data_IF_851901193129
#
_entry.id   IF_851901193129
#
_cell.length_a   1.000
_cell.length_b   1.000
_cell.length_c   1.000
_cell.angle_alpha   90.00
_cell.angle_beta   90.00
_cell.angle_gamma   90.00
#
_symmetry.space_group_name_H-M   'P 1'
#
loop_
_entity.id
_entity.type
_entity.pdbx_description
1 polymer ?
#
# COMPACT_ATOMS: atom_id res chain seq x y z
N UNK A 1 2.19 21.65 -14.64
CA UNK A 1 2.92 21.52 -13.40
C UNK A 1 1.54 20.01 -12.49
N UNK A 2 2.22 19.39 -12.59
CA UNK A 2 1.53 17.86 -11.81
C UNK A 2 1.12 18.42 -10.20
N UNK A 3 -0.16 18.67 -10.23
CA UNK A 3 -0.29 18.53 -8.51
C UNK A 3 0.33 18.26 -7.32
N UNK A 4 0.76 18.29 -6.39
CA UNK A 4 1.58 17.48 -5.24
C UNK A 4 0.35 16.87 -5.16
N UNK A 5 0.67 15.73 -4.82
CA UNK A 5 -0.02 14.50 -4.18
C UNK A 5 -0.21 14.44 -2.62
N UNK A 6 -1.05 14.44 -2.42
CA UNK A 6 -1.25 14.37 -0.51
C UNK A 6 -1.76 12.70 -0.01
N UNK A 7 -0.64 12.65 0.80
CA UNK A 7 -1.07 11.69 1.86
C UNK A 7 -2.47 11.57 2.26
N UNK A 8 -3.38 10.72 2.38
CA UNK A 8 -4.97 10.20 2.85
C UNK A 8 -4.45 10.52 4.69
N UNK A 9 -4.50 9.33 5.11
CA UNK A 9 -4.33 9.25 6.77
C UNK A 9 -2.68 8.80 6.59
N UNK A 10 -1.81 9.44 7.25
CA UNK A 10 -0.29 8.66 7.99
C UNK A 10 -0.67 8.08 9.59
N UNK A 11 -0.43 6.71 9.36
CA UNK A 11 -0.58 5.67 10.38
C UNK A 11 0.58 5.00 10.80
N UNK A 12 0.83 5.27 12.71
CA UNK A 12 1.94 4.76 12.51
C UNK A 12 1.58 3.25 12.54
N UNK A 13 2.45 2.42 12.09
CA UNK A 13 2.88 0.80 11.76
C UNK A 13 4.30 0.37 12.11
N UNK A 14 4.21 -0.13 13.37
CA UNK A 14 5.63 -0.12 13.91
C UNK A 14 6.15 0.70 14.48
N UNK A 15 7.77 1.12 14.12
CA UNK A 15 7.95 2.12 14.76
C UNK A 15 8.34 3.35 13.67
N UNK A 16 7.33 3.36 12.55
CA UNK A 16 7.72 4.25 11.30
C UNK A 16 6.28 4.29 11.12
N UNK A 17 5.82 5.65 10.42
CA UNK A 17 4.78 6.09 9.25
C UNK A 17 4.81 5.72 8.25
N UNK A 18 3.04 4.94 7.71
CA UNK A 18 3.38 4.20 6.99
C UNK A 18 1.91 5.37 6.32
N UNK A 19 2.30 5.83 4.95
CA UNK A 19 1.58 7.35 4.37
C UNK A 19 0.56 5.80 3.49
N UNK A 20 -0.68 6.21 3.51
CA UNK A 20 -1.70 6.28 2.20
C UNK A 20 -2.13 7.04 1.44
N UNK A 21 -2.52 6.55 -0.22
CA UNK A 21 -2.52 7.32 -1.02
C UNK A 21 -3.77 6.61 -1.93
N UNK A 22 -4.75 7.93 -2.50
CA UNK A 22 -5.85 7.45 -3.46
C UNK A 22 -4.76 6.60 -4.48
N UNK A 23 -6.28 6.00 -5.17
CA UNK A 23 -6.00 5.08 -5.98
C UNK A 23 -5.18 6.08 -7.34
N UNK A 24 -4.32 5.61 -8.29
CA UNK A 24 -3.95 6.63 -9.57
C UNK A 24 -4.75 6.68 -10.61
N UNK A 25 -5.64 5.19 -10.68
CA UNK A 25 -6.72 4.81 -11.06
C UNK A 25 -7.84 6.12 -10.98
N UNK A 26 -8.11 6.35 -9.66
CA UNK A 26 -9.35 7.22 -9.39
C UNK A 26 -10.33 6.47 -9.36
N UNK A 27 -10.39 5.37 -8.96
CA UNK A 27 -11.32 3.74 -9.52
C UNK A 27 -12.11 3.56 -8.26
N UNK A 28 -12.82 2.25 -7.90
CA UNK A 28 -13.13 2.37 -6.34
C UNK A 28 -11.93 0.72 -6.24
N UNK A 29 -10.96 1.29 -5.81
CA UNK A 29 -9.97 0.52 -5.33
C UNK A 29 -9.50 0.31 -3.70
N UNK A 30 -8.84 -0.62 -3.25
CA UNK A 30 -7.97 -0.15 -1.67
C UNK A 30 -6.90 1.03 -2.11
N UNK A 31 -6.74 1.95 -1.17
CA UNK A 31 -5.57 2.64 -0.63
C UNK A 31 -4.29 1.88 -1.21
N UNK A 32 -3.79 2.90 -1.66
CA UNK A 32 -2.44 2.62 -2.29
C UNK A 32 -1.35 2.86 -0.95
N UNK A 33 -0.07 2.28 -0.71
CA UNK A 33 0.88 2.92 -0.13
C UNK A 33 2.12 3.18 -0.50
N UNK A 34 3.14 3.72 0.44
CA UNK A 34 4.02 3.94 -0.09
C UNK A 34 5.35 3.19 0.57
N UNK A 35 5.66 2.44 -0.27
CA UNK A 35 6.80 1.16 -0.54
C UNK A 35 7.77 1.63 0.57
N UNK A 36 8.45 2.59 -0.07
CA UNK A 36 9.69 2.65 1.18
C UNK A 36 9.36 3.20 2.85
N UNK A 37 7.76 3.50 2.79
CA UNK A 37 7.33 3.51 4.22
C UNK A 37 7.33 2.18 4.74
N UNK A 38 6.75 1.31 4.02
CA UNK A 38 6.61 -0.46 4.22
C UNK A 38 7.74 -1.10 4.59
N UNK A 39 8.87 -0.44 3.91
CA UNK A 39 10.22 -0.84 3.87
C UNK A 39 11.09 -0.77 5.36
N UNK A 40 10.86 0.87 6.14
CA UNK A 40 10.58 1.50 7.11
C UNK A 40 10.34 0.82 8.18
N UNK A 41 8.81 0.65 8.49
CA UNK A 41 7.77 -0.20 9.26
C UNK A 41 8.46 -1.80 9.25
N UNK A 42 8.42 -2.29 8.48
CA UNK A 42 9.42 -3.83 8.73
C UNK A 42 10.72 -3.65 8.99
N UNK A 43 11.46 -2.62 8.98
CA UNK A 43 12.83 -2.37 9.84
C UNK A 43 14.14 -2.84 8.69
N UNK A 44 13.72 -3.14 7.75
CA UNK A 44 14.35 -3.69 6.43
C UNK A 44 16.13 -2.86 6.55
N UNK A 45 17.27 -3.47 6.38
CA UNK A 45 18.19 -2.83 6.32
C UNK A 45 18.22 -2.32 4.88
N UNK A 46 18.75 -0.87 4.91
CA UNK A 46 19.18 0.36 3.77
C UNK A 46 19.56 -0.60 2.71
N UNK A 47 20.41 -1.05 2.59
CA UNK A 47 20.96 -2.22 1.22
C UNK A 47 19.82 -2.66 0.64
N UNK A 48 18.94 -3.66 1.75
CA UNK A 48 17.91 -4.81 0.94
C UNK A 48 16.81 -4.23 0.41
N UNK A 49 16.76 -2.57 1.03
CA UNK A 49 15.21 -1.51 0.53
C UNK A 49 15.63 -0.89 -0.49
N UNK A 50 17.04 -0.76 -0.86
CA UNK A 50 17.51 -0.31 -2.56
C UNK A 50 17.37 -1.34 -3.33
N UNK A 51 17.68 -2.37 -3.45
CA UNK A 51 17.61 -3.67 -4.18
C UNK A 51 16.30 -4.11 -4.21
N UNK A 52 15.13 -4.54 -3.35
CA UNK A 52 13.77 -4.35 -3.48
C UNK A 52 13.09 -3.30 -4.44
N UNK A 53 13.57 -2.09 -4.30
CA UNK A 53 13.06 -0.76 -5.28
C UNK A 53 13.67 -0.83 -6.58
N UNK A 54 14.63 -1.51 -6.59
CA UNK A 54 15.33 -1.60 -8.09
C UNK A 54 14.55 -2.65 -8.68
N UNK A 55 14.63 -4.26 -8.06
CA UNK A 55 13.97 -4.90 -8.63
C UNK A 55 12.09 -4.78 -9.38
N UNK A 56 11.76 -4.35 -8.61
CA UNK A 56 10.04 -3.40 -8.16
C UNK A 56 10.26 -2.75 -9.75
N UNK A 57 10.97 -1.39 -10.09
CA UNK A 57 10.84 -0.90 -11.36
C UNK A 57 11.50 -2.10 -12.68
N UNK A 58 12.19 -3.21 -12.34
CA UNK A 58 12.53 -3.57 -13.34
C UNK A 58 11.81 -5.11 -13.32
N UNK A 59 11.20 -5.55 -13.07
CA UNK A 59 10.54 -6.81 -12.47
C UNK A 59 9.43 -6.66 -13.45
N UNK A 60 8.63 -8.17 -13.29
CA UNK A 60 6.94 -8.13 -13.47
C UNK A 60 5.85 -7.42 -13.08
N UNK A 61 6.26 -6.88 -12.14
CA UNK A 61 5.23 -5.43 -11.14
C UNK A 61 5.56 -4.30 -11.75
N UNK A 62 6.42 -3.95 -12.69
CA UNK A 62 6.79 -2.81 -12.69
C UNK A 62 5.34 -1.77 -13.58
N UNK A 63 4.60 -2.22 -13.97
CA UNK A 63 3.42 -1.66 -14.49
C UNK A 63 2.45 -1.69 -13.19
N UNK A 64 2.67 -1.94 -12.06
CA UNK A 64 1.57 -2.14 -11.02
C UNK A 64 2.18 -1.20 -10.11
N UNK A 65 3.00 -0.30 -10.16
CA UNK A 65 3.38 0.57 -9.39
C UNK A 65 3.55 2.19 -9.57
N UNK A 66 3.12 2.68 -9.13
CA UNK A 66 3.47 4.67 -9.70
C UNK A 66 4.60 5.20 -8.96
N UNK A 67 5.18 6.44 -9.52
CA UNK A 67 5.55 7.18 -8.62
C UNK A 67 5.57 8.99 -9.01
N UNK A 68 5.16 9.47 -7.95
CA UNK A 68 4.03 10.41 -7.28
C UNK A 68 5.39 11.14 -6.71
N UNK A 69 4.48 12.59 -7.06
CA UNK A 69 5.52 13.63 -5.81
C UNK A 69 4.59 14.02 -4.94
N UNK A 70 5.21 13.98 -3.72
CA UNK A 70 4.67 14.64 -2.39
C UNK A 70 5.13 15.98 -2.22
N UNK A 71 4.46 16.33 -1.20
CA UNK A 71 5.20 18.09 -0.48
C UNK A 71 6.30 17.20 0.37
N UNK A 72 6.59 16.25 0.75
CA UNK A 72 8.51 16.01 1.37
C UNK A 72 9.05 14.90 0.34
N UNK A 73 8.53 14.91 -1.02
CA UNK A 73 9.72 14.32 -2.20
C UNK A 73 8.69 13.34 -2.72
N UNK A 74 9.48 12.74 -3.74
CA UNK A 74 9.27 11.76 -4.76
C UNK A 74 8.92 10.39 -3.61
N UNK A 75 7.80 9.70 -4.00
CA UNK A 75 7.59 8.07 -3.45
C UNK A 75 7.27 7.47 -4.48
N UNK A 76 7.88 6.09 -4.52
CA UNK A 76 6.93 5.33 -4.71
C UNK A 76 5.79 4.64 -4.14
N UNK A 77 4.46 4.00 -4.58
CA UNK A 77 3.44 3.96 -4.21
C UNK A 77 2.59 2.70 -4.25
N UNK A 78 2.51 1.69 -4.32
CA UNK A 78 1.98 0.25 -4.78
C UNK A 78 0.72 0.34 -3.81
N UNK A 79 -0.28 -1.03 -4.61
CA UNK A 79 -1.51 -1.22 -4.29
C UNK A 79 -1.42 -2.35 -3.18
N UNK A 80 -2.40 -2.04 -2.72
CA UNK A 80 -2.53 -3.36 -1.33
C UNK A 80 -1.63 -4.43 -1.48
N UNK A 81 -2.02 -5.10 -2.43
CA UNK A 81 -2.02 -7.00 -2.87
C UNK A 81 -0.15 -6.67 -2.37
N UNK A 82 0.59 -5.93 -3.32
CA UNK A 82 1.84 -6.27 -2.87
C UNK A 82 2.44 -5.84 -1.64
N UNK A 83 2.00 -4.66 -0.95
CA UNK A 83 2.26 -4.83 0.81
C UNK A 83 1.46 -5.88 1.56
N UNK A 84 0.22 -6.51 0.79
CA UNK A 84 0.36 -7.83 1.46
C UNK A 84 1.12 -9.10 1.25
N UNK A 85 1.33 -9.45 0.24
CA UNK A 85 2.84 -10.12 -0.02
C UNK A 85 4.11 -9.95 0.28
N UNK A 86 4.33 -8.58 0.65
CA UNK A 86 5.75 -8.46 1.15
C UNK A 86 5.37 -8.74 2.88
N UNK A 87 4.31 -8.13 3.67
CA UNK A 87 3.86 -8.62 5.14
C UNK A 87 4.16 -10.16 5.15
N UNK A 88 3.47 -11.01 4.50
CA UNK A 88 3.14 -12.35 4.33
C UNK A 88 4.94 -13.03 4.22
N UNK A 89 5.36 -12.68 3.06
CA UNK A 89 6.56 -13.04 3.03
C UNK A 89 7.77 -12.81 4.56
N UNK A 90 7.90 -11.40 4.80
CA UNK A 90 8.23 -11.13 6.28
C UNK A 90 7.75 -11.94 7.79
N UNK A 91 6.57 -12.02 7.08
CA UNK A 91 6.12 -13.21 8.33
C UNK A 91 6.99 -14.66 8.46
N UNK A 92 6.72 -15.24 7.14
CA UNK A 92 7.11 -16.43 6.33
C UNK A 92 8.85 -16.62 7.10
N UNK A 93 9.54 -15.58 6.80
CA UNK A 93 10.74 -15.73 7.67
C UNK A 93 11.08 -15.07 9.06
N UNK A 94 10.22 -15.06 9.66
CA UNK A 94 10.01 -14.42 10.87
C UNK A 94 10.57 -13.12 11.23
N UNK A 95 10.89 -11.86 10.50
CA UNK A 95 11.11 -10.97 10.47
C UNK A 95 9.69 -10.12 10.71
N UNK A 96 9.26 -9.96 10.71
CA UNK A 96 7.55 -9.50 11.37
C UNK A 96 7.26 -9.41 13.16
N UNK A 97 6.87 -8.05 13.85
CA UNK A 97 6.65 -8.44 14.88
C UNK A 97 5.57 -8.96 15.25
N UNK A 98 5.62 -9.15 16.11
CA UNK A 98 3.60 -9.41 17.37
C UNK A 98 3.16 -8.11 16.88
N UNK A 99 1.83 -8.65 16.47
CA UNK A 99 0.96 -6.93 15.94
C UNK A 99 0.79 -6.40 14.87
N UNK A 100 2.39 -6.37 13.87
CA UNK A 100 2.17 -5.66 13.27
C UNK A 100 1.43 -5.92 12.27
N UNK A 101 0.55 -6.95 11.84
CA UNK A 101 -0.61 -7.10 10.81
C UNK A 101 -1.80 -6.41 11.24
N UNK A 102 -2.04 -6.68 12.23
CA UNK A 102 -3.23 -5.88 13.19
C UNK A 102 -2.99 -4.30 13.53
N UNK A 103 -2.01 -3.58 13.20
CA UNK A 103 -1.57 -2.26 13.24
C UNK A 103 -2.15 -1.74 11.74
N UNK A 104 -1.33 -2.82 10.87
CA UNK A 104 -1.34 -2.18 9.04
C UNK A 104 -2.72 -2.61 8.95
N UNK A 105 -3.31 -3.54 9.01
CA UNK A 105 -5.01 -3.78 9.14
C UNK A 105 -5.70 -1.95 9.51
N UNK A 106 -5.21 -1.88 10.43
CA UNK A 106 -6.16 -0.67 11.23
C UNK A 106 -5.91 0.55 10.64
N UNK A 107 -4.59 1.00 10.20
CA UNK A 107 -4.11 1.86 9.55
C UNK A 107 -4.70 1.82 8.00
N UNK A 108 -4.82 0.77 7.26
CA UNK A 108 -5.82 0.41 5.62
C UNK A 108 -7.31 0.55 6.31
N UNK A 109 -7.48 0.53 7.21
CA UNK A 109 -8.91 0.29 7.54
C UNK A 109 -9.39 2.39 7.42
N UNK A 110 -8.89 3.04 8.68
CA UNK A 110 -8.57 4.34 8.16
C UNK A 110 -8.78 4.94 7.26
N UNK A 111 -7.34 4.63 6.54
CA UNK A 111 -7.61 5.29 4.63
C UNK A 111 -8.25 5.24 4.08
N UNK A 112 -9.08 4.01 4.06
CA UNK A 112 -10.31 3.49 3.65
C UNK A 112 -11.79 4.32 4.17
N UNK A 113 -11.81 4.44 5.05
CA UNK A 113 -12.92 5.33 5.70
C UNK A 113 -12.44 6.57 5.23
N UNK A 114 -11.36 7.00 5.07
CA UNK A 114 -11.31 9.09 4.58
C UNK A 114 -11.59 8.92 2.90
N UNK A 115 -11.02 8.31 2.40
CA UNK A 115 -11.61 7.54 0.99
C UNK A 115 -12.38 7.74 0.52
N UNK A 116 -13.43 7.08 1.46
CA UNK A 116 -14.93 7.21 1.44
C UNK A 116 -15.36 7.70 2.17
N UNK A 117 -15.02 8.97 2.40
CA UNK A 117 -15.50 10.37 3.32
C UNK A 117 -17.16 11.15 2.69
N UNK A 118 -17.96 11.58 3.33
CA UNK A 118 -18.89 12.14 2.46
C UNK A 118 -19.50 10.40 1.34
N UNK A 119 -19.18 9.91 1.24
CA UNK A 119 -20.24 8.68 0.47
C UNK A 119 -21.41 8.62 1.29
N UNK A 120 -22.70 8.37 0.76
CA UNK A 120 -23.67 7.66 1.52
C UNK A 120 -23.43 6.39 1.55
N UNK A 121 -24.22 4.94 2.67
CA UNK A 121 -24.02 3.82 2.89
C UNK A 121 -23.92 2.78 2.17
N UNK A 122 -25.09 3.59 1.09
CA UNK A 122 -25.22 2.31 -0.46
C UNK A 122 -23.46 2.93 -1.14
N UNK A 123 -23.39 3.71 -1.19
CA UNK A 123 -22.19 3.87 -2.00
C UNK A 123 -20.62 3.64 -1.53
N UNK A 124 -20.57 3.82 -0.42
CA UNK A 124 -19.43 3.12 0.77
C UNK A 124 -19.49 1.75 0.50
N UNK A 125 -20.65 1.22 0.47
CA UNK A 125 -20.92 -0.50 0.73
C UNK A 125 -20.38 -0.87 -0.66
N UNK A 126 -20.92 -0.36 -1.76
CA UNK A 126 -20.72 -0.38 -2.99
C UNK A 126 -19.24 -0.12 -4.11
N UNK A 127 -18.36 0.83 -3.27
CA UNK A 127 -16.97 1.19 -3.38
C UNK A 127 -15.98 0.11 -2.34
N UNK A 128 -16.61 -0.26 -1.30
CA UNK A 128 -15.82 -1.04 -0.47
C UNK A 128 -15.99 -2.67 -0.77
N UNK A 129 -16.43 -3.14 -1.12
CA UNK A 129 -17.08 -4.33 -2.44
C UNK A 129 -16.14 -4.23 -3.46
N UNK A 130 -16.05 -3.62 -4.47
CA UNK A 130 -15.47 -3.20 -5.75
C UNK A 130 -14.10 -3.14 -5.49
N UNK A 131 -13.41 -2.77 -4.41
CA UNK A 131 -12.03 -2.44 -3.71
C UNK A 131 -11.45 -3.63 -3.60
N UNK A 132 -12.37 -4.45 -2.61
CA UNK A 132 -11.80 -5.92 -2.24
C UNK A 132 -11.81 -6.60 -3.16
N UNK A 133 -13.01 -6.83 -4.09
CA UNK A 133 -13.17 -7.92 -5.57
C UNK A 133 -11.63 -7.82 -6.36
N UNK A 134 -11.34 -6.10 -6.33
CA UNK A 134 -9.86 -5.77 -7.60
C UNK A 134 -8.70 -6.29 -7.05
N UNK A 135 -8.58 -6.45 -5.45
CA UNK A 135 -7.33 -6.86 -4.41
C UNK A 135 -7.32 -8.24 -4.52
N UNK A 136 -8.52 -9.06 -4.96
CA UNK A 136 -8.05 -10.47 -4.66
C UNK A 136 -8.31 -11.14 -5.96
N UNK A 137 -8.27 -10.01 -6.85
CA UNK A 137 -8.45 -10.81 -8.42
C UNK A 137 -7.11 -11.02 -8.56
N UNK A 138 -5.99 -9.85 -8.44
CA UNK A 138 -4.61 -9.71 -8.35
C UNK A 138 -4.02 -10.66 -8.07
N UNK A 139 -4.41 -11.37 -6.79
CA UNK A 139 -4.08 -12.98 -6.36
C UNK A 139 -4.11 -13.64 -6.73
N UNK A 140 -5.12 -13.37 -8.04
CA UNK A 140 -5.91 -14.60 -8.40
C UNK A 140 -4.78 -15.03 -9.78
N UNK A 141 -4.09 -13.92 -10.21
CA UNK A 141 -3.98 -13.65 -11.73
C UNK A 141 -2.32 -13.79 -11.43
N UNK A 142 -1.91 -13.09 -9.86
CA UNK A 142 -0.90 -13.31 -9.96
C UNK A 142 -0.11 -14.60 -9.56
N UNK A 143 -0.25 -15.65 -10.41
CA UNK A 143 0.44 -16.97 -10.43
C UNK A 143 2.07 -17.08 -9.60
N UNK A 144 2.36 -17.63 -8.28
CA UNK A 144 3.15 -17.78 -7.92
C UNK A 144 4.27 -17.79 -8.30
N UNK A 145 5.63 -18.06 -8.40
CA UNK A 145 6.60 -18.22 -9.14
C UNK A 145 6.69 -19.83 -9.55
#
# INVERSE_FOLDING_TARGET
MSALVEPIPIGAVGLANLRFFAPPSGGRECPWLSIDDLHACLVLPRGVRRELNAKLRTSKWKDDVETIATPEGIVTIVPRFMAQGMIDAMRDVGQIREGFYAEYVRQGAAAMSKLTDGMGPEEMLGYVKAAWTASGEHLRSGGAP
#
